data_IF_585648141443
#
_entry.id   IF_585648141443
#
_cell.length_a   1.000
_cell.length_b   1.000
_cell.length_c   1.000
_cell.angle_alpha   90.00
_cell.angle_beta   90.00
_cell.angle_gamma   90.00
#
_symmetry.space_group_name_H-M   'P 1'
#
loop_
_entity.id
_entity.type
_entity.pdbx_description
1 polymer ?
#
# COMPACT_ATOMS: atom_id res chain seq x y z
N UNK A 1 14.51 17.01 2.27
CA UNK A 1 14.06 16.06 2.56
C UNK A 1 12.00 16.15 2.35
N UNK A 2 12.19 17.46 2.73
CA UNK A 2 10.68 17.66 3.77
C UNK A 2 10.11 18.22 2.17
N UNK A 3 10.19 18.83 1.25
CA UNK A 3 9.59 19.25 -0.02
C UNK A 3 9.11 17.76 -0.79
N UNK A 4 10.49 16.80 -1.01
CA UNK A 4 10.21 15.61 -1.59
C UNK A 4 9.33 15.03 -0.82
N UNK A 5 9.12 14.70 0.54
CA UNK A 5 7.47 14.44 1.14
C UNK A 5 6.19 14.74 1.49
N UNK A 6 6.69 16.17 1.03
CA UNK A 6 5.11 17.05 0.59
C UNK A 6 4.59 16.55 -0.81
N UNK A 7 5.76 16.26 -1.83
CA UNK A 7 4.99 15.85 -3.16
C UNK A 7 4.69 14.66 -3.32
N UNK A 8 5.87 13.40 -2.97
CA UNK A 8 5.22 12.41 -2.65
C UNK A 8 4.03 11.97 -2.05
N UNK A 9 3.58 12.20 -1.07
CA UNK A 9 2.59 12.30 -0.25
C UNK A 9 1.02 13.34 -0.73
N UNK A 10 1.64 14.14 -1.36
CA UNK A 10 0.51 14.84 -2.55
C UNK A 10 0.28 14.01 -3.88
N UNK A 11 1.03 13.21 -4.30
CA UNK A 11 1.41 12.49 -5.63
C UNK A 11 0.22 11.55 -4.94
N UNK A 12 0.28 10.69 -4.07
CA UNK A 12 -0.22 9.40 -2.96
C UNK A 12 -1.68 10.04 -2.83
N UNK A 13 -2.01 11.22 -2.75
CA UNK A 13 -3.46 11.44 -1.88
C UNK A 13 -4.05 11.55 -3.82
N UNK A 14 -3.46 12.17 -4.40
CA UNK A 14 -4.18 12.30 -5.99
C UNK A 14 -4.12 11.15 -6.21
N UNK A 15 -3.39 10.02 -6.56
CA UNK A 15 -3.58 9.02 -6.95
C UNK A 15 -4.55 8.15 -6.50
N UNK A 16 -4.80 8.61 -4.84
CA UNK A 16 -6.10 7.70 -4.26
C UNK A 16 -7.40 7.92 -5.00
N UNK A 17 -7.21 9.30 -4.99
CA UNK A 17 -8.76 10.09 -5.57
C UNK A 17 -8.94 9.66 -7.15
N UNK A 18 -7.65 9.63 -7.93
CA UNK A 18 -7.68 9.23 -9.16
C UNK A 18 -8.88 7.99 -9.37
N UNK A 19 -7.82 7.19 -8.54
CA UNK A 19 -8.40 6.11 -8.30
C UNK A 19 -10.37 5.89 -8.12
N UNK A 20 -10.61 6.49 -7.13
CA UNK A 20 -11.71 6.56 -7.22
C UNK A 20 -12.61 7.11 -8.01
N UNK A 21 -12.39 8.11 -8.28
CA UNK A 21 -12.89 9.13 -9.97
C UNK A 21 -13.37 8.50 -11.15
N UNK A 22 -12.02 7.45 -11.47
CA UNK A 22 -11.54 7.62 -12.97
C UNK A 22 -11.90 6.23 -13.25
N UNK A 23 -11.25 4.91 -12.55
CA UNK A 23 -10.95 3.62 -12.58
C UNK A 23 -12.55 2.94 -12.36
N UNK A 24 -12.76 1.94 -13.36
CA UNK A 24 -14.16 1.33 -13.35
C UNK A 24 -14.44 0.29 -12.77
N UNK A 25 -15.28 -0.24 -12.69
CA UNK A 25 -15.13 -1.35 -10.99
C UNK A 25 -14.69 -2.40 -11.75
N UNK A 26 -15.30 -2.85 -12.91
CA UNK A 26 -15.06 -3.86 -13.63
C UNK A 26 -13.38 -4.12 -14.35
N UNK A 27 -12.68 -3.10 -14.56
CA UNK A 27 -11.94 -2.69 -15.23
C UNK A 27 -10.28 -3.07 -14.27
N UNK A 28 -10.76 -3.15 -12.84
CA UNK A 28 -9.70 -3.30 -11.87
C UNK A 28 -8.07 -4.02 -11.94
N UNK A 29 -8.28 -5.38 -12.87
CA UNK A 29 -6.98 -5.84 -13.49
C UNK A 29 -6.39 -5.16 -14.20
N UNK A 30 -7.30 -5.06 -15.26
CA UNK A 30 -6.78 -4.29 -16.64
C UNK A 30 -5.83 -2.66 -16.31
N UNK A 31 -6.50 -2.00 -15.18
CA UNK A 31 -6.04 -0.64 -15.12
C UNK A 31 -4.65 -1.01 -14.21
N UNK A 32 -4.88 -1.94 -13.47
CA UNK A 32 -3.36 -2.44 -12.43
C UNK A 32 -2.62 -2.66 -13.32
N UNK A 33 -2.62 -3.80 -14.44
CA UNK A 33 -1.90 -3.93 -15.17
C UNK A 33 -1.07 -2.98 -15.85
N UNK A 34 -1.58 -2.11 -16.19
CA UNK A 34 -1.28 -0.60 -17.35
C UNK A 34 -0.51 -0.16 -16.23
N UNK A 35 -1.28 0.59 -14.96
CA UNK A 35 -0.10 1.30 -14.21
C UNK A 35 1.34 0.76 -13.79
N UNK A 36 0.94 -0.34 -13.59
CA UNK A 36 2.16 -1.24 -13.30
C UNK A 36 3.43 -1.58 -14.58
N UNK A 37 3.02 -1.89 -15.84
CA UNK A 37 3.45 -1.60 -16.89
C UNK A 37 4.10 -0.47 -16.99
N UNK A 38 3.25 0.78 -16.78
CA UNK A 38 3.91 2.30 -17.13
C UNK A 38 4.84 2.33 -16.28
N UNK A 39 4.75 2.32 -14.80
CA UNK A 39 6.14 2.12 -13.71
C UNK A 39 7.31 1.43 -14.13
N UNK A 40 6.80 0.35 -14.45
CA UNK A 40 8.11 -0.99 -14.78
C UNK A 40 9.34 -0.10 -15.80
N UNK A 41 8.36 0.34 -17.03
CA UNK A 41 8.99 1.26 -17.90
C UNK A 41 9.67 2.25 -17.32
N UNK A 42 9.01 3.07 -16.58
CA UNK A 42 9.60 4.63 -16.19
C UNK A 42 11.09 4.09 -15.36
N UNK A 43 10.70 3.00 -14.24
CA UNK A 43 11.80 2.95 -13.71
C UNK A 43 13.03 1.99 -14.26
N UNK A 44 12.72 1.09 -15.37
CA UNK A 44 13.61 0.79 -16.37
C UNK A 44 14.14 1.90 -17.06
N UNK A 45 13.60 3.04 -17.47
CA UNK A 45 14.38 3.78 -18.20
C UNK A 45 15.14 4.70 -16.98
N UNK A 46 15.04 4.88 -15.85
CA UNK A 46 15.94 5.49 -14.61
C UNK A 46 16.72 4.80 -14.62
N UNK A 47 16.80 3.54 -14.43
CA UNK A 47 17.86 2.24 -13.90
C UNK A 47 19.02 2.65 -15.12
N UNK A 48 18.47 2.42 -16.57
CA UNK A 48 19.53 2.50 -17.54
C UNK A 48 20.27 3.88 -17.45
N UNK A 49 19.59 5.00 -17.33
CA UNK A 49 20.24 6.49 -16.96
C UNK A 49 20.79 6.73 -15.87
N UNK A 50 20.87 5.80 -14.75
CA UNK A 50 22.11 5.51 -13.75
C UNK A 50 23.43 5.25 -13.73
N UNK A 51 23.91 5.04 -14.64
CA UNK A 51 25.06 4.30 -15.45
C UNK A 51 25.70 3.29 -14.12
N UNK A 52 24.62 2.69 -13.55
CA UNK A 52 24.93 1.58 -12.59
C UNK A 52 24.80 -0.07 -13.05
N UNK A 53 25.83 -0.28 -12.48
CA UNK A 53 25.81 -2.45 -13.51
C UNK A 53 24.92 -2.77 -13.13
N UNK A 54 24.43 -3.35 -14.22
CA UNK A 54 23.19 -4.58 -14.17
C UNK A 54 23.52 -5.52 -13.57
N UNK A 55 23.01 -6.34 -11.96
CA UNK A 55 23.16 -7.29 -12.10
C UNK A 55 22.53 -8.02 -11.52
N UNK A 56 22.11 -9.42 -12.23
CA UNK A 56 21.27 -10.72 -12.25
C UNK A 56 21.33 -11.40 -10.39
N UNK A 57 20.07 -10.88 -10.41
CA UNK A 57 19.98 -11.36 -8.70
C UNK A 57 20.21 -12.63 -8.29
N UNK A 58 21.07 -13.15 -7.33
CA UNK A 58 21.07 -14.97 -7.37
C UNK A 58 19.75 -15.08 -6.48
N UNK A 59 19.57 -16.60 -6.54
CA UNK A 59 18.75 -17.61 -6.28
C UNK A 59 17.76 -17.07 -5.60
N UNK A 60 18.17 -16.53 -4.06
CA UNK A 60 17.59 -15.86 -3.00
C UNK A 60 16.70 -14.98 -2.87
N UNK A 61 17.54 -13.89 -3.79
CA UNK A 61 16.73 -12.31 -4.32
C UNK A 61 15.86 -12.13 -5.05
N UNK A 62 16.18 -13.31 -5.98
CA UNK A 62 15.25 -13.45 -7.06
C UNK A 62 13.93 -13.99 -6.73
N UNK A 63 13.95 -15.46 -5.57
CA UNK A 63 12.77 -15.31 -4.79
C UNK A 63 12.40 -14.55 -4.43
N UNK A 64 13.01 -13.51 -3.68
CA UNK A 64 12.37 -12.61 -2.66
C UNK A 64 11.77 -11.45 -3.96
N UNK A 65 12.48 -11.38 -4.61
CA UNK A 65 11.94 -10.22 -6.07
C UNK A 65 10.66 -10.79 -6.16
N UNK A 66 10.40 -12.05 -7.12
CA UNK A 66 9.39 -12.63 -7.12
C UNK A 66 8.24 -12.36 -5.84
N UNK A 67 7.98 -12.49 -4.63
CA UNK A 67 7.63 -12.38 -3.53
C UNK A 67 6.99 -11.42 -3.53
N UNK A 68 7.59 -9.99 -3.55
CA UNK A 68 7.55 -8.67 -3.33
C UNK A 68 6.83 -8.06 -4.82
N UNK A 69 6.81 -8.52 -6.20
CA UNK A 69 6.36 -8.55 -7.20
C UNK A 69 4.85 -8.78 -7.33
N UNK A 70 4.93 -9.92 -6.84
CA UNK A 70 3.27 -10.89 -7.00
C UNK A 70 2.53 -10.29 -6.16
N UNK A 71 2.82 -10.48 -4.61
CA UNK A 71 2.29 -9.97 -3.05
C UNK A 71 2.46 -8.79 -2.68
N UNK A 72 3.22 -8.21 -2.64
CA UNK A 72 3.67 -6.52 -2.26
C UNK A 72 3.71 -5.74 -3.23
N UNK A 73 3.47 -5.65 -4.78
CA UNK A 73 2.94 -4.43 -5.66
C UNK A 73 1.81 -5.19 -6.08
N UNK A 74 1.48 -6.56 -7.04
CA UNK A 74 0.71 -6.62 -8.08
C UNK A 74 -0.54 -6.78 -7.16
N UNK A 75 -0.36 -7.70 -6.46
CA UNK A 75 -1.52 -8.10 -5.41
C UNK A 75 -2.44 -6.70 -4.85
N UNK A 76 -1.05 -5.89 -4.03
CA UNK A 76 -1.12 -5.57 -2.96
C UNK A 76 -1.83 -4.01 -3.54
N UNK A 77 -1.57 -3.43 -4.70
CA UNK A 77 -2.24 -2.12 -5.51
C UNK A 77 -3.65 -2.92 -5.99
N UNK A 78 -4.02 -4.19 -6.76
CA UNK A 78 -5.09 -4.62 -6.89
C UNK A 78 -5.93 -4.71 -6.21
N UNK A 79 -6.06 -4.97 -4.66
CA UNK A 79 -7.02 -5.34 -3.69
C UNK A 79 -7.27 -3.98 -3.38
N UNK A 80 -5.97 -3.12 -3.29
CA UNK A 80 -6.32 -1.20 -2.84
C UNK A 80 -7.27 -0.28 -3.76
N UNK A 81 -6.82 -0.54 -4.91
CA UNK A 81 -7.64 0.00 -5.98
C UNK A 81 -9.26 -0.58 -5.91
N UNK A 82 -9.63 -2.08 -5.24
CA UNK A 82 -10.86 -2.51 -5.38
C UNK A 82 -11.48 -1.76 -3.94
N UNK A 83 -10.55 -1.75 -3.25
CA UNK A 83 -10.83 -1.20 -1.35
C UNK A 83 -11.18 -0.02 -1.64
N UNK A 84 -10.38 1.06 -2.48
CA UNK A 84 -11.15 2.67 -2.36
C UNK A 84 -12.08 3.04 -3.27
N UNK A 85 -12.68 1.44 -4.30
CA UNK A 85 -13.45 1.48 -5.37
C UNK A 85 -14.58 0.97 -4.38
N UNK A 86 -14.99 -0.07 -3.71
CA UNK A 86 -15.86 0.17 -2.37
C UNK A 86 -16.04 0.84 -1.34
N UNK A 87 -14.91 1.41 -0.77
CA UNK A 87 -15.35 2.20 0.26
C UNK A 87 -14.32 3.33 0.56
N UNK A 88 -14.40 3.91 -0.27
CA UNK A 88 -13.67 5.37 -1.06
C UNK A 88 -12.06 5.86 0.11
N UNK A 89 -11.56 6.65 -0.85
CA UNK A 89 -9.99 7.04 -0.52
C UNK A 89 -9.84 6.62 0.80
N UNK A 90 -10.75 7.79 1.47
CA UNK A 90 -10.57 8.42 3.18
C UNK A 90 -10.47 7.00 3.36
N UNK A 91 -12.02 6.38 3.64
CA UNK A 91 -11.71 5.10 4.65
C UNK A 91 -11.02 3.92 4.39
N UNK A 92 -10.70 3.58 2.93
CA UNK A 92 -9.55 2.71 2.41
C UNK A 92 -8.51 3.30 3.14
N UNK A 93 -7.59 4.72 3.28
CA UNK A 93 -6.81 5.07 3.67
C UNK A 93 -6.39 4.88 5.36
N UNK A 94 -7.67 4.99 6.14
CA UNK A 94 -7.71 4.02 7.74
C UNK A 94 -7.06 3.03 7.96
N UNK A 95 -7.01 1.80 6.51
CA UNK A 95 -6.74 0.41 6.65
C UNK A 95 -5.46 0.10 6.36
N UNK A 96 -4.53 1.55 6.24
CA UNK A 96 -2.84 1.44 5.93
C UNK A 96 -2.42 1.35 7.89
N UNK A 97 -3.00 1.94 8.17
CA UNK A 97 -2.69 2.01 9.82
C UNK A 97 -2.55 0.39 10.44
N UNK A 98 -3.21 -0.57 9.63
CA UNK A 98 -3.15 -1.83 9.97
C UNK A 98 -1.95 -2.74 9.67
N UNK A 99 -1.45 -2.00 8.32
CA UNK A 99 0.08 -2.83 7.87
C UNK A 99 1.19 -2.99 8.50
N UNK A 100 1.51 -2.38 9.74
CA UNK A 100 2.26 -2.43 10.87
C UNK A 100 2.02 -3.62 11.85
N UNK A 101 0.41 -3.82 12.01
CA UNK A 101 0.10 -4.76 12.78
C UNK A 101 0.17 -6.08 11.92
N UNK A 102 0.03 -6.43 10.41
CA UNK A 102 0.14 -7.51 9.80
C UNK A 102 1.64 -7.64 9.77
N UNK A 103 2.05 -6.78 9.95
CA UNK A 103 3.77 -6.98 9.28
C UNK A 103 4.29 -7.96 10.60
N UNK A 104 3.98 -6.66 11.73
CA UNK A 104 4.53 -7.73 12.92
C UNK A 104 4.00 -9.19 13.24
N UNK A 105 2.35 -9.48 12.77
CA UNK A 105 1.92 -10.94 13.12
C UNK A 105 2.31 -11.92 12.38
N UNK A 106 2.70 -11.74 10.80
CA UNK A 106 3.56 -12.61 9.66
C UNK A 106 4.89 -12.15 10.65
N UNK A 107 5.71 -11.89 10.96
CA UNK A 107 6.91 -11.73 11.59
C UNK A 107 6.98 -12.38 12.60
N UNK A 108 5.89 -12.70 13.32
CA UNK A 108 5.88 -13.87 15.09
C UNK A 108 5.35 -14.95 13.89
N UNK A 109 4.98 -15.21 12.79
CA UNK A 109 4.91 -16.58 12.36
C UNK A 109 6.09 -17.25 11.63
N UNK A 110 6.81 -15.78 10.88
CA UNK A 110 8.00 -16.15 10.77
C UNK A 110 9.27 -16.71 11.45
N UNK A 111 8.95 -16.80 13.30
CA UNK A 111 10.03 -17.24 13.70
C UNK A 111 10.40 -15.90 14.77
N UNK A 112 9.95 -14.67 14.18
CA UNK A 112 10.39 -13.63 14.70
C UNK A 112 9.75 -12.80 15.52
N UNK A 113 9.52 -13.11 17.07
CA UNK A 113 8.91 -12.57 17.77
C UNK A 113 8.67 -11.52 18.14
N UNK A 114 7.24 -11.06 18.27
CA UNK A 114 7.29 -9.20 18.13
C UNK A 114 7.54 -8.67 19.55
N UNK A 115 8.37 -7.44 19.83
CA UNK A 115 8.85 -6.73 21.10
C UNK A 115 7.42 -6.31 21.81
N UNK A 116 7.78 -5.98 23.46
CA UNK A 116 6.57 -5.50 23.82
C UNK A 116 5.93 -4.25 23.28
N UNK A 117 7.11 -3.34 23.04
CA UNK A 117 6.74 -2.29 21.97
C UNK A 117 6.24 -2.30 20.84
N UNK A 118 5.98 -3.29 20.46
CA UNK A 118 5.53 -3.45 18.80
C UNK A 118 4.19 -3.80 19.43
N UNK A 119 4.01 -5.05 20.33
CA UNK A 119 2.84 -5.60 20.68
C UNK A 119 1.67 -4.02 21.28
N UNK A 120 2.23 -3.36 21.74
CA UNK A 120 1.46 -2.11 22.34
C UNK A 120 1.27 -1.34 21.45
N UNK A 121 2.04 -1.16 20.50
CA UNK A 121 1.58 -0.53 19.35
C UNK A 121 0.76 -0.45 18.43
N UNK A 122 0.87 -2.03 18.22
CA UNK A 122 0.08 -2.72 17.65
C UNK A 122 -1.77 -2.81 18.10
N UNK A 123 -1.90 -2.99 19.86
CA UNK A 123 -2.96 -2.38 20.28
C UNK A 123 -3.81 -0.98 20.29
N UNK A 124 -2.33 -0.13 20.03
CA UNK A 124 -2.94 1.42 20.00
C UNK A 124 -3.91 1.57 18.76
N UNK A 125 -3.15 1.07 17.91
CA UNK A 125 -3.76 1.06 15.75
C UNK A 125 -4.89 -0.35 16.15
N UNK A 126 -4.99 -0.78 16.83
CA UNK A 126 -6.45 -1.75 16.61
C UNK A 126 -7.63 -0.86 17.11
N UNK A 127 -7.03 0.24 18.55
CA UNK A 127 -8.04 0.98 18.84
C UNK A 127 -8.42 1.81 18.18
N UNK A 128 -7.66 2.57 17.61
CA UNK A 128 -8.03 3.94 16.90
C UNK A 128 -8.57 3.35 15.71
N UNK A 129 -8.35 2.29 14.89
CA UNK A 129 -8.70 2.00 13.69
C UNK A 129 -10.42 1.70 14.00
N UNK A 130 -10.56 1.01 15.00
CA UNK A 130 -12.05 0.51 15.88
C UNK A 130 -12.45 1.83 15.81
N UNK A 131 -12.12 2.81 16.45
CA UNK A 131 -12.73 3.97 17.03
C UNK A 131 -13.28 4.67 15.64
N UNK A 132 -12.00 4.80 14.97
CA UNK A 132 -12.64 5.88 13.45
C UNK A 132 -13.26 4.95 12.61
N UNK A 133 -13.73 3.59 12.60
CA UNK A 133 -14.66 3.04 12.14
C UNK A 133 -16.16 2.99 12.57
N UNK A 134 -16.21 3.54 14.00
CA UNK A 134 -17.86 3.27 14.86
C UNK A 134 -18.08 4.76 13.83
N UNK A 135 -19.51 4.45 13.49
CA UNK A 135 -20.56 5.00 12.84
C UNK A 135 -20.23 6.79 13.95
N UNK A 136 -20.05 7.49 13.73
CA UNK A 136 -20.10 8.80 13.72
C UNK A 136 -21.54 9.05 13.33
N UNK A 137 -22.70 8.94 14.62
CA UNK A 137 -24.00 9.23 14.65
C UNK A 137 -23.90 10.69 14.44
N UNK A 138 -23.80 11.41 12.99
CA UNK A 138 -24.76 12.46 12.61
C UNK A 138 -25.48 13.23 13.23
N UNK A 139 -25.24 13.78 14.49
CA UNK A 139 -26.35 14.61 15.36
C UNK A 139 -26.78 14.97 14.10
N UNK A 140 -28.49 14.76 14.12
CA UNK A 140 -29.23 15.06 13.58
C UNK A 140 -29.58 16.36 14.21
N UNK A 141 -29.29 17.57 13.28
CA UNK A 141 -29.56 18.62 13.94
C UNK A 141 -30.94 18.94 13.22
N UNK A 142 -31.78 19.36 13.94
CA UNK A 142 -33.55 19.71 13.59
C UNK A 142 -33.70 21.24 12.68
#
# INVERSE_FOLDING_TARGET
GDWLMLCANLAWASFNVATRRFMPKEAAVGNTALMMAASALMLSAIAVGSGESFALPGWHAGLALAVMVTGGTVLAYLFWGMGIQQLGAGRAAIFLNLVPVFAMLVSGLLGTLPSMPQMLGGAIVLAGVSFAMLPTRARVAL
#
